data_IF_260342301271
#
_entry.id   IF_260342301271
#
_cell.length_a   1.000
_cell.length_b   1.000
_cell.length_c   1.000
_cell.angle_alpha   90.00
_cell.angle_beta   90.00
_cell.angle_gamma   90.00
#
_symmetry.space_group_name_H-M   'P 1'
#
loop_
_entity.id
_entity.type
_entity.pdbx_description
1 polymer ?
#
# COMPACT_ATOMS: atom_id res chain seq x y z
N UNK A 1 21.49 11.73 46.72
CA UNK A 1 21.78 12.06 45.09
C UNK A 1 21.18 10.94 44.29
N UNK A 2 20.01 11.43 43.79
CA UNK A 2 18.82 10.19 42.80
C UNK A 2 19.68 10.53 41.58
N UNK A 3 20.49 9.69 41.05
CA UNK A 3 20.89 9.31 39.96
C UNK A 3 19.68 9.41 38.80
N UNK A 4 18.98 10.24 38.34
CA UNK A 4 17.69 10.61 37.03
C UNK A 4 18.80 10.27 36.04
N UNK A 5 18.81 9.04 35.14
CA UNK A 5 18.84 8.81 34.22
C UNK A 5 17.95 9.75 33.22
N UNK A 6 18.41 10.26 32.72
CA UNK A 6 17.79 11.20 31.78
C UNK A 6 17.15 9.86 30.78
N UNK A 7 15.74 9.70 31.22
CA UNK A 7 14.93 9.12 29.77
C UNK A 7 15.14 9.96 28.69
N UNK A 8 15.50 9.09 27.31
CA UNK A 8 15.94 9.34 26.32
C UNK A 8 14.88 10.23 25.52
N UNK A 9 14.98 11.61 25.35
CA UNK A 9 14.10 12.59 24.58
C UNK A 9 13.62 12.15 23.27
N UNK A 10 12.03 11.82 23.08
CA UNK A 10 11.71 10.91 21.85
C UNK A 10 11.56 12.59 21.01
N UNK A 11 11.53 12.41 19.90
CA UNK A 11 10.40 13.21 18.74
C UNK A 11 9.89 12.36 17.80
N UNK A 12 9.09 13.54 17.63
CA UNK A 12 7.72 12.55 17.09
C UNK A 12 8.01 13.26 15.79
N UNK A 13 7.96 12.50 14.64
CA UNK A 13 7.64 12.92 13.04
C UNK A 13 6.28 13.70 12.68
N UNK A 14 6.46 14.64 13.03
CA UNK A 14 4.65 15.82 12.45
C UNK A 14 3.37 15.12 12.14
N UNK A 15 3.75 14.19 11.39
CA UNK A 15 2.77 13.82 10.57
C UNK A 15 1.64 12.56 11.04
N UNK A 16 2.30 11.69 11.43
CA UNK A 16 1.97 10.52 12.41
C UNK A 16 2.21 10.46 13.66
N UNK A 17 2.73 11.34 14.20
CA UNK A 17 3.56 10.67 16.04
C UNK A 17 4.08 9.28 15.88
N UNK A 18 4.89 9.44 14.89
CA UNK A 18 6.06 8.48 15.00
C UNK A 18 6.95 9.04 15.51
N UNK A 19 7.39 8.47 16.70
CA UNK A 19 8.49 8.33 17.62
C UNK A 19 9.85 8.08 17.71
N UNK A 20 10.95 8.54 17.66
CA UNK A 20 12.07 8.41 17.40
C UNK A 20 12.79 8.99 18.17
N UNK A 21 14.52 7.92 18.71
CA UNK A 21 15.21 8.37 19.86
C UNK A 21 16.03 9.60 19.48
N UNK A 22 15.80 11.12 20.26
CA UNK A 22 16.81 11.95 19.95
C UNK A 22 18.48 11.78 19.43
N UNK A 23 18.50 12.13 18.41
CA UNK A 23 20.13 11.90 18.10
C UNK A 23 20.45 10.42 17.07
N UNK A 24 19.76 9.50 16.89
CA UNK A 24 19.80 8.10 16.08
C UNK A 24 18.86 8.68 14.84
N UNK A 25 20.24 8.47 13.98
CA UNK A 25 20.26 9.15 12.68
C UNK A 25 19.18 7.93 11.50
N UNK A 26 19.38 6.51 12.23
CA UNK A 26 18.81 5.35 12.01
C UNK A 26 17.52 5.37 12.03
N UNK A 27 17.13 5.39 13.33
CA UNK A 27 15.32 5.63 13.77
C UNK A 27 15.02 6.38 13.16
N UNK A 28 15.77 7.91 12.96
CA UNK A 28 14.65 9.14 11.93
C UNK A 28 14.52 8.85 10.82
N UNK A 29 15.58 8.03 9.98
CA UNK A 29 15.29 7.43 8.67
C UNK A 29 14.12 6.16 8.72
N UNK A 30 14.27 5.23 9.73
CA UNK A 30 13.41 4.05 10.02
C UNK A 30 11.89 4.61 9.89
N UNK A 31 11.69 5.53 11.07
CA UNK A 31 10.66 6.65 11.18
C UNK A 31 9.71 7.48 9.91
N UNK A 32 10.39 8.11 9.16
CA UNK A 32 10.23 8.28 7.77
C UNK A 32 9.70 6.51 6.88
N UNK A 33 10.67 5.61 7.08
CA UNK A 33 10.37 4.48 6.19
C UNK A 33 8.99 3.62 6.78
N UNK A 34 8.74 3.84 7.97
CA UNK A 34 7.64 3.83 8.59
C UNK A 34 5.68 4.34 8.41
N UNK A 35 5.99 5.33 7.42
CA UNK A 35 4.84 6.41 6.98
C UNK A 35 4.65 5.57 5.83
N UNK A 36 5.51 5.24 5.18
CA UNK A 36 5.11 4.68 3.65
C UNK A 36 4.14 4.14 3.45
N UNK A 37 3.05 3.26 4.24
CA UNK A 37 1.35 2.48 4.04
C UNK A 37 0.92 3.84 3.79
N UNK A 38 1.24 5.00 4.74
CA UNK A 38 0.21 5.87 5.11
C UNK A 38 0.01 6.55 3.59
N UNK A 39 1.30 7.35 2.64
CA UNK A 39 1.85 7.58 1.68
C UNK A 39 1.48 6.83 0.31
N UNK A 40 1.51 5.28 0.45
CA UNK A 40 1.33 4.65 -0.48
C UNK A 40 -1.01 4.90 -0.61
N UNK A 41 -1.11 5.27 0.55
CA UNK A 41 -2.63 5.01 0.77
C UNK A 41 -3.65 6.37 0.05
N UNK A 42 -2.57 7.60 0.65
CA UNK A 42 -2.77 8.87 0.58
C UNK A 42 -2.51 9.15 -1.44
N UNK A 43 -1.53 9.11 -1.05
CA UNK A 43 -1.23 9.28 -2.97
C UNK A 43 -1.06 8.81 -3.63
N UNK A 44 -1.17 7.20 -3.24
CA UNK A 44 -1.06 6.54 -4.69
C UNK A 44 -2.35 6.04 -5.01
N UNK A 45 -3.30 5.61 -3.96
CA UNK A 45 -4.68 4.61 -4.28
C UNK A 45 -5.59 5.98 -4.23
N UNK A 46 -5.75 7.37 -3.31
CA UNK A 46 -6.47 8.29 -3.45
C UNK A 46 -6.59 9.10 -4.64
N UNK A 47 -4.72 9.27 -5.18
CA UNK A 47 -4.83 9.56 -6.82
C UNK A 47 -5.27 9.03 -7.43
N UNK A 48 -5.22 7.77 -7.58
CA UNK A 48 -5.63 6.18 -8.80
C UNK A 48 -7.19 6.14 -8.46
N UNK A 49 -8.13 6.93 -7.34
CA UNK A 49 -9.85 6.60 -7.51
C UNK A 49 -9.90 7.90 -8.36
N UNK A 50 -9.33 9.09 -8.09
CA UNK A 50 -9.82 10.03 -8.59
C UNK A 50 -9.50 10.11 -9.92
N UNK A 51 -7.57 10.20 -10.23
CA UNK A 51 -7.72 10.41 -11.66
C UNK A 51 -7.90 9.39 -12.75
N UNK A 52 -7.53 8.09 -12.23
CA UNK A 52 -7.01 7.14 -12.86
C UNK A 52 -8.26 6.23 -13.47
N UNK A 53 -9.03 6.31 -12.10
CA UNK A 53 -10.66 5.34 -12.46
C UNK A 53 -10.29 3.81 -12.73
N UNK A 54 -9.18 3.10 -12.20
CA UNK A 54 -8.96 1.67 -13.14
C UNK A 54 -9.56 1.02 -11.93
N UNK A 55 -10.70 -0.11 -12.89
CA UNK A 55 -11.00 -1.19 -11.94
C UNK A 55 -9.69 -2.03 -11.33
N UNK A 56 -8.90 -2.31 -12.11
CA UNK A 56 -7.88 -3.28 -11.55
C UNK A 56 -7.64 -2.82 -10.01
N UNK A 57 -6.97 -1.14 -10.34
CA UNK A 57 -6.46 -0.22 -8.99
C UNK A 57 -7.32 0.07 -7.90
N UNK A 58 -8.62 0.01 -8.12
CA UNK A 58 -9.79 0.21 -6.86
C UNK A 58 -9.81 -0.86 -6.36
N UNK A 59 -10.37 -2.25 -6.91
CA UNK A 59 -9.84 -2.97 -6.18
C UNK A 59 -8.59 -3.84 -5.24
N UNK A 60 -7.19 -3.20 -6.16
CA UNK A 60 -6.41 -3.26 -5.29
C UNK A 60 -6.43 -2.67 -4.02
N UNK A 61 -6.90 -1.30 -4.05
CA UNK A 61 -7.30 -0.33 -2.53
C UNK A 61 -8.13 -1.12 -1.52
N UNK A 62 -9.65 -1.68 -2.26
CA UNK A 62 -10.38 -2.27 -1.76
C UNK A 62 -9.56 -3.09 -1.17
N UNK A 63 -9.00 -4.05 -1.27
CA UNK A 63 -8.60 -5.37 -0.65
C UNK A 63 -7.72 -5.16 0.16
N UNK A 64 -6.49 -3.81 0.35
CA UNK A 64 -6.08 -3.35 0.93
C UNK A 64 -7.02 -2.72 2.22
N UNK A 65 -7.67 -1.88 1.94
CA UNK A 65 -9.25 -1.34 3.62
C UNK A 65 -9.82 -3.11 3.65
N UNK A 66 -10.01 -3.91 3.32
CA UNK A 66 -10.71 -5.73 3.79
C UNK A 66 -9.65 -5.73 4.43
N UNK A 67 -8.76 -5.74 3.75
CA UNK A 67 -6.98 -6.36 4.99
C UNK A 67 -6.88 -5.73 6.17
N UNK A 68 -6.88 -4.74 5.71
CA UNK A 68 -7.49 -3.71 7.36
C UNK A 68 -8.23 -3.92 8.65
N UNK A 69 -9.14 -3.81 8.03
CA UNK A 69 -10.15 -4.20 8.61
C UNK A 69 -10.02 -5.70 9.62
N UNK A 70 -9.87 -6.62 7.93
CA UNK A 70 -9.44 -8.05 9.32
C UNK A 70 -8.60 -7.95 10.38
N UNK A 71 -7.75 -7.19 9.87
CA UNK A 71 -6.50 -6.93 10.64
C UNK A 71 -7.21 -6.51 12.34
N UNK A 72 -8.00 -5.01 12.42
CA UNK A 72 -7.99 -4.75 13.65
C UNK A 72 -9.43 -5.58 14.08
N UNK A 73 -10.20 -6.62 13.52
CA UNK A 73 -10.58 -7.45 14.19
C UNK A 73 -9.85 -8.52 15.03
N UNK A 74 -8.89 -8.84 14.25
CA UNK A 74 -7.83 -9.75 14.73
C UNK A 74 -7.41 -9.57 16.66
N UNK A 75 -7.02 -8.07 15.89
CA UNK A 75 -6.33 -7.70 17.49
C UNK A 75 -6.79 -7.35 18.54
N UNK A 76 -8.49 -7.30 18.15
CA UNK A 76 -9.52 -6.62 19.28
C UNK A 76 -9.59 -7.84 19.55
N UNK A 77 -9.62 -9.26 19.24
CA UNK A 77 -10.15 -10.98 19.26
C UNK A 77 -8.64 -11.39 20.22
N UNK A 78 -7.34 -11.13 19.93
CA UNK A 78 -6.68 -11.83 20.40
C UNK A 78 -5.89 -10.98 21.52
N UNK A 79 -6.08 -9.39 21.62
CA UNK A 79 -5.90 -8.27 22.75
C UNK A 79 -4.26 -8.55 23.30
N UNK A 80 -3.59 -8.91 22.11
CA UNK A 80 -1.78 -9.42 22.70
C UNK A 80 -1.16 -8.27 22.91
N UNK A 81 -0.37 -7.81 24.09
CA UNK A 81 0.17 -6.46 24.43
C UNK A 81 1.35 -6.00 23.57
N UNK A 82 1.33 -5.01 23.32
CA UNK A 82 2.78 -4.22 22.31
C UNK A 82 4.50 -4.50 23.51
N UNK A 83 5.28 -4.79 23.32
CA UNK A 83 6.45 -4.63 23.89
C UNK A 83 6.28 -3.43 24.42
N UNK A 84 7.70 -3.75 25.73
CA UNK A 84 7.40 -2.72 27.36
C UNK A 84 7.81 -1.21 26.97
N UNK A 85 8.09 -0.98 25.53
CA UNK A 85 8.24 0.52 25.11
C UNK A 85 6.90 0.95 24.54
N UNK A 86 5.96 0.42 24.54
CA UNK A 86 5.11 1.76 24.30
C UNK A 86 4.46 2.32 25.58
N UNK A 87 5.13 2.25 26.40
CA UNK A 87 4.47 3.28 27.70
C UNK A 87 5.40 4.70 27.05
N UNK A 88 6.96 4.51 26.15
CA UNK A 88 7.68 5.65 26.06
C UNK A 88 7.12 6.29 24.52
N UNK A 89 5.97 5.34 24.20
CA UNK A 89 5.55 5.30 22.45
C UNK A 89 4.21 6.06 22.62
N UNK A 90 3.68 5.70 24.16
CA UNK A 90 2.01 6.56 24.26
C UNK A 90 1.40 5.39 23.71
N UNK A 91 1.49 4.41 23.23
CA UNK A 91 0.62 3.67 22.37
C UNK A 91 -0.23 2.25 23.10
N UNK A 92 0.30 2.37 24.76
CA UNK A 92 0.07 1.02 25.50
C UNK A 92 -1.61 0.47 25.02
N UNK A 93 -2.31 1.94 24.75
CA UNK A 93 -3.84 0.87 24.49
C UNK A 93 -3.87 0.51 23.20
N UNK A 94 -3.42 0.33 22.85
CA UNK A 94 -3.10 -0.35 21.54
C UNK A 94 -2.97 -2.04 21.70
N UNK A 95 -3.52 -3.12 21.02
CA UNK A 95 -2.95 -4.30 20.65
C UNK A 95 -2.04 -4.42 19.80
N UNK A 96 -0.80 -5.50 19.99
CA UNK A 96 -0.09 -5.43 18.86
C UNK A 96 0.43 -6.31 18.29
N UNK A 97 -0.64 -7.44 17.80
CA UNK A 97 -0.63 -8.67 17.24
C UNK A 97 -2.28 -8.83 16.18
N UNK A 98 -1.76 -8.68 14.90
CA UNK A 98 -0.50 -8.92 14.40
C UNK A 98 0.12 -7.32 13.88
N UNK A 99 0.97 -6.85 13.12
CA UNK A 99 1.69 -5.81 12.98
C UNK A 99 0.77 -5.19 12.08
N UNK A 100 -0.15 -4.01 12.07
CA UNK A 100 -0.78 -3.71 10.49
C UNK A 100 0.03 -3.22 9.38
N UNK A 101 0.99 -2.37 9.56
CA UNK A 101 2.37 -1.82 8.43
C UNK A 101 2.97 -3.18 7.91
N UNK A 102 3.38 -4.31 8.93
CA UNK A 102 3.74 -5.86 8.05
C UNK A 102 3.07 -6.19 7.34
N UNK A 103 1.57 -6.43 7.93
CA UNK A 103 0.56 -7.04 6.77
C UNK A 103 -0.32 -6.09 5.80
N UNK A 104 -0.09 -5.15 5.97
CA UNK A 104 0.01 -3.91 4.33
C UNK A 104 0.90 -3.89 3.49
N UNK A 105 1.79 -3.74 3.91
CA UNK A 105 3.46 -3.46 3.35
C UNK A 105 3.70 -5.26 2.47
N UNK A 106 3.09 -6.32 3.35
CA UNK A 106 3.46 -7.29 2.58
C UNK A 106 2.02 -7.70 1.72
N UNK A 107 0.76 -7.56 1.91
CA UNK A 107 -0.22 -7.59 1.08
C UNK A 107 -0.02 -6.43 -0.35
N UNK A 108 0.52 -5.81 -0.24
CA UNK A 108 1.00 -4.66 -1.31
C UNK A 108 1.75 -5.09 -2.07
N UNK A 109 3.40 -5.83 -1.37
CA UNK A 109 3.90 -6.40 -2.30
C UNK A 109 3.74 -7.75 -2.99
N UNK A 110 2.87 -8.29 -2.21
CA UNK A 110 2.40 -10.14 -2.79
C UNK A 110 1.25 -9.64 -3.93
N UNK A 111 0.33 -9.22 -3.65
CA UNK A 111 -0.62 -8.87 -4.74
C UNK A 111 0.10 -7.50 -6.17
N UNK A 112 0.89 -6.71 -6.21
CA UNK A 112 1.23 -5.99 -7.27
C UNK A 112 2.91 -6.90 -7.74
N UNK A 113 3.21 -7.68 -7.35
CA UNK A 113 3.96 -8.48 -7.57
C UNK A 113 3.25 -9.70 -8.51
N UNK A 114 1.80 -10.10 -7.72
CA UNK A 114 0.99 -11.24 -9.18
C UNK A 114 0.62 -10.11 -9.96
N UNK A 115 0.56 -8.94 -9.66
CA UNK A 115 -0.46 -8.25 -10.66
C UNK A 115 0.49 -7.97 -11.98
N UNK A 116 1.82 -7.82 -11.58
CA UNK A 116 3.15 -7.63 -12.36
C UNK A 116 3.27 -8.65 -13.11
N UNK A 117 2.82 -9.94 -12.55
CA UNK A 117 3.21 -11.47 -13.16
C UNK A 117 2.45 -11.52 -14.29
N UNK A 118 1.23 -11.61 -14.03
CA UNK A 118 0.14 -12.11 -14.92
C UNK A 118 -0.67 -11.31 -15.93
N UNK A 119 -0.57 -9.94 -15.49
CA UNK A 119 -1.48 -9.12 -15.84
C UNK A 119 -0.81 -8.57 -16.78
N UNK A 120 0.57 -7.80 -16.94
CA UNK A 120 1.22 -7.05 -17.44
C UNK A 120 1.94 -7.43 -17.98
N UNK A 121 1.71 -7.18 -19.72
CA UNK A 121 2.45 -8.32 -20.86
C UNK A 121 3.74 -7.56 -20.74
N UNK A 122 4.43 -9.24 -21.66
CA UNK A 122 5.53 -9.28 -21.60
C UNK A 122 6.82 -7.89 -21.97
N UNK A 123 6.41 -7.30 -23.26
CA UNK A 123 6.93 -5.97 -23.17
C UNK A 123 7.43 -4.93 -22.24
N UNK A 124 7.03 -4.91 -20.51
CA UNK A 124 7.43 -4.04 -19.16
C UNK A 124 8.11 -5.17 -18.60
N UNK A 125 8.62 -6.45 -19.31
CA UNK A 125 9.28 -7.73 -18.30
C UNK A 125 10.28 -6.75 -17.38
N UNK A 126 11.08 -5.99 -17.91
CA UNK A 126 12.25 -5.43 -17.46
C UNK A 126 12.30 -4.14 -16.17
N UNK A 127 10.83 -3.50 -16.13
CA UNK A 127 10.25 -2.12 -15.97
C UNK A 127 9.70 -3.27 -14.71
N UNK A 128 8.65 -4.50 -14.78
CA UNK A 128 8.65 -5.45 -13.60
C UNK A 128 9.61 -5.48 -12.31
N UNK A 129 10.93 -5.57 -13.02
CA UNK A 129 11.74 -6.03 -12.14
C UNK A 129 12.15 -5.26 -11.30
N UNK A 130 12.44 -3.89 -12.10
CA UNK A 130 12.92 -3.00 -10.89
C UNK A 130 11.99 -2.20 -10.50
N UNK A 131 10.08 -2.50 -9.88
CA UNK A 131 8.90 -2.49 -9.67
C UNK A 131 9.39 -3.56 -8.19
N UNK A 132 9.78 -4.99 -8.98
CA UNK A 132 9.61 -5.49 -7.11
C UNK A 132 11.22 -5.26 -6.78
N UNK A 133 12.19 -4.93 -7.02
CA UNK A 133 13.50 -4.45 -6.35
C UNK A 133 13.29 -2.93 -5.87
N UNK A 134 12.21 -2.40 -6.14
CA UNK A 134 11.85 -1.32 -5.27
C UNK A 134 10.84 -1.48 -3.83
N UNK A 135 9.70 -2.21 -4.46
CA UNK A 135 8.80 -2.84 -3.58
C UNK A 135 9.00 -3.85 -1.98
N UNK A 136 10.09 -4.87 -2.38
CA UNK A 136 10.09 -6.08 -1.79
C UNK A 136 11.47 -5.76 -0.39
N UNK A 137 12.10 -4.80 -0.93
CA UNK A 137 13.34 -3.99 0.31
C UNK A 137 12.58 -2.89 1.29
N UNK A 138 11.31 -1.81 0.21
CA UNK A 138 10.86 -1.21 1.23
C UNK A 138 9.55 -2.32 1.95
N UNK A 139 9.05 -2.86 1.56
CA UNK A 139 8.25 -3.71 2.59
C UNK A 139 9.54 -4.29 3.91
N UNK A 140 10.52 -4.74 3.78
CA UNK A 140 11.10 -5.39 4.49
C UNK A 140 11.76 -4.18 5.19
N UNK A 141 12.30 -3.14 5.05
CA UNK A 141 12.81 -2.24 5.41
C UNK A 141 11.67 -1.40 6.29
N UNK A 142 10.28 -1.44 6.42
CA UNK A 142 8.86 -0.74 6.94
C UNK A 142 9.02 -2.10 8.12
N UNK A 143 9.27 -2.97 7.73
CA UNK A 143 8.56 -4.22 9.18
C UNK A 143 9.78 -4.23 9.86
N UNK A 144 11.34 -3.85 9.63
CA UNK A 144 12.65 -4.02 9.79
C UNK A 144 11.96 -2.36 10.85
N UNK A 145 11.61 -1.11 10.32
CA UNK A 145 11.39 -0.04 11.13
C UNK A 145 10.36 -0.37 12.84
N UNK A 146 9.65 -0.95 12.53
CA UNK A 146 8.35 -1.09 13.40
C UNK A 146 9.18 -2.30 14.71
N UNK A 147 10.43 -3.41 14.65
CA UNK A 147 10.62 -3.83 15.18
C UNK A 147 11.87 -2.54 15.80
N UNK A 148 12.82 -1.93 14.95
CA UNK A 148 13.91 -1.20 15.67
C UNK A 148 13.09 -0.07 16.44
N UNK A 149 12.32 0.69 16.17
CA UNK A 149 11.37 1.88 16.80
C UNK A 149 10.70 1.27 18.07
N UNK A 150 10.60 0.20 18.41
CA UNK A 150 10.26 -0.87 19.00
C UNK A 150 8.30 -0.78 19.38
N UNK A 151 7.78 -0.49 18.28
CA UNK A 151 6.52 -0.34 17.94
C UNK A 151 6.21 -1.80 18.45
N UNK A 152 6.85 -2.67 17.83
CA UNK A 152 6.33 -4.41 17.79
C UNK A 152 7.27 -6.10 17.80
N UNK A 153 7.17 -6.57 18.55
CA UNK A 153 8.26 -7.60 18.83
C UNK A 153 7.82 -8.08 17.06
N UNK A 154 9.23 -9.17 16.99
CA UNK A 154 9.52 -9.46 15.65
C UNK A 154 8.10 -10.50 15.44
N UNK A 155 7.94 -11.53 16.49
CA UNK A 155 6.94 -12.26 16.25
C UNK A 155 5.41 -11.32 15.61
N UNK A 156 4.69 -10.52 16.22
CA UNK A 156 4.38 -9.52 15.73
C UNK A 156 4.07 -9.10 14.17
N UNK A 157 5.41 -9.26 13.54
CA UNK A 157 5.76 -8.02 12.87
C UNK A 157 5.41 -9.61 11.48
N UNK A 158 6.61 -11.19 11.79
CA UNK A 158 6.50 -11.74 10.82
C UNK A 158 4.56 -12.36 11.11
N UNK A 159 3.94 -12.26 11.64
CA UNK A 159 2.45 -12.47 11.84
C UNK A 159 1.98 -11.98 11.08
N UNK A 160 2.13 -10.06 10.92
CA UNK A 160 1.25 -9.64 10.17
C UNK A 160 1.86 -9.85 8.77
N UNK A 161 3.38 -10.00 8.39
CA UNK A 161 3.40 -10.24 6.90
C UNK A 161 3.15 -11.70 6.22
N UNK A 162 2.88 -12.69 7.33
CA UNK A 162 2.32 -13.95 6.85
C UNK A 162 0.93 -13.60 6.77
N UNK A 163 0.35 -13.00 7.50
CA UNK A 163 -1.93 -12.64 7.11
C UNK A 163 -1.48 -11.66 6.27
N UNK A 164 -0.90 -11.18 5.75
CA UNK A 164 -0.50 -9.61 4.45
C UNK A 164 -0.60 -10.56 2.93
N UNK A 165 0.33 -11.33 3.31
CA UNK A 165 0.47 -12.50 2.35
C UNK A 165 -0.26 -13.62 1.41
N UNK A 166 -1.10 -13.95 2.68
CA UNK A 166 -2.27 -14.60 2.33
C UNK A 166 -3.32 -13.95 1.87
N UNK A 167 -3.64 -13.05 2.68
CA UNK A 167 -4.94 -12.09 2.16
C UNK A 167 -4.47 -11.45 0.59
N UNK A 168 -2.94 -10.82 0.60
CA UNK A 168 -2.86 -10.12 -0.46
C UNK A 168 -2.61 -11.25 -1.52
N UNK A 169 -2.22 -13.07 -1.56
CA UNK A 169 -2.57 -13.60 -2.80
C UNK A 169 -3.62 -14.21 -3.14
N UNK A 170 -4.63 -14.20 -1.43
CA UNK A 170 -6.26 -14.81 -2.37
C UNK A 170 -7.10 -13.91 -2.67
N UNK A 171 -6.74 -12.36 -2.34
CA UNK A 171 -7.87 -11.24 -2.95
C UNK A 171 -6.92 -11.19 -4.07
N UNK A 172 -5.75 -11.09 -4.54
CA UNK A 172 -5.12 -11.13 -6.06
C UNK A 172 -5.84 -12.12 -6.82
N UNK A 173 -6.32 -13.44 -6.41
CA UNK A 173 -6.97 -14.77 -7.06
C UNK A 173 -8.40 -14.54 -7.10
N UNK A 174 -8.96 -13.93 -6.28
CA UNK A 174 -10.56 -13.49 -6.41
C UNK A 174 -10.85 -12.70 -7.34
N UNK A 175 -10.29 -11.07 -7.05
CA UNK A 175 -10.17 -10.45 -8.53
C UNK A 175 -10.04 -10.97 -9.59
N UNK A 176 -9.05 -11.64 -9.98
CA UNK A 176 -8.44 -11.97 -11.45
C UNK A 176 -9.48 -13.11 -11.55
N UNK A 177 -9.83 -14.31 -11.18
CA UNK A 177 -10.77 -15.26 -11.23
C UNK A 177 -12.21 -15.64 -11.08
N UNK A 178 -12.71 -14.52 -10.07
CA UNK A 178 -14.25 -13.93 -9.80
C UNK A 178 -14.73 -12.94 -10.13
N UNK A 179 -13.91 -11.72 -9.93
CA UNK A 179 -14.82 -10.39 -10.27
C UNK A 179 -14.56 -10.30 -11.70
N UNK A 180 -13.31 -10.32 -11.91
CA UNK A 180 -12.66 -9.54 -13.52
C UNK A 180 -13.81 -9.92 -14.58
N UNK A 181 -14.45 -11.26 -14.78
CA UNK A 181 -15.56 -11.73 -15.50
C UNK A 181 -16.59 -10.50 -15.78
N UNK A 182 -17.00 -9.37 -14.38
CA UNK A 182 -17.69 -8.84 -13.90
C UNK A 182 -17.56 -7.04 -14.36
N UNK A 183 -16.09 -6.83 -14.84
CA UNK A 183 -15.46 -6.00 -14.66
C UNK A 183 -16.03 -4.71 -15.97
N UNK A 184 -16.65 -5.49 -17.39
CA UNK A 184 -17.60 -5.16 -18.38
C UNK A 184 -19.07 -4.54 -17.54
N UNK A 185 -19.26 -5.12 -16.97
CA UNK A 185 -20.62 -4.87 -16.44
C UNK A 185 -21.00 -4.12 -15.20
N UNK A 186 -19.12 -3.55 -15.06
CA UNK A 186 -19.29 -2.34 -13.88
C UNK A 186 -19.19 -1.36 -14.67
N UNK A 187 -18.13 -1.49 -15.35
CA UNK A 187 -17.85 0.01 -16.47
C UNK A 187 -19.40 0.17 -17.56
N UNK A 188 -19.72 -0.21 -17.47
CA UNK A 188 -21.06 -0.06 -18.43
C UNK A 188 -22.50 0.60 -17.30
N UNK A 189 -22.43 0.39 -16.39
CA UNK A 189 -23.47 0.15 -15.34
C UNK A 189 -23.84 2.11 -15.49
N UNK A 190 -24.66 2.04 -14.25
CA UNK A 190 -24.93 3.58 -14.16
C UNK A 190 -23.40 3.91 -13.25
N UNK A 191 -23.27 3.76 -12.26
CA UNK A 191 -22.09 3.81 -12.13
C UNK A 191 -20.97 4.38 -12.31
N UNK A 192 -20.71 2.93 -13.06
CA UNK A 192 -19.76 3.27 -14.08
C UNK A 192 -19.20 4.34 -15.16
N UNK A 193 -20.47 4.22 -15.90
CA UNK A 193 -20.74 5.94 -16.80
C UNK A 193 -20.36 7.25 -16.18
N UNK A 194 -21.12 7.41 -15.06
CA UNK A 194 -20.85 8.64 -14.30
C UNK A 194 -19.93 8.75 -13.04
N UNK A 195 -18.87 7.73 -12.79
CA UNK A 195 -18.01 8.37 -12.06
C UNK A 195 -16.91 7.81 -13.57
N UNK A 196 -17.33 7.14 -14.99
CA UNK A 196 -16.09 7.54 -16.09
C UNK A 196 -14.79 6.01 -15.38
N UNK A 197 -15.34 5.22 -15.01
CA UNK A 197 -14.47 3.91 -14.40
C UNK A 197 -14.70 3.26 -15.80
N UNK A 198 -13.23 3.06 -15.42
CA UNK A 198 -12.42 1.89 -17.21
C UNK A 198 -12.23 0.79 -16.50
N UNK A 199 -12.02 -0.36 -17.70
CA UNK A 199 -11.46 -1.39 -17.69
C UNK A 199 -10.48 -1.33 -18.90
N UNK A 200 -9.29 -0.96 -18.29
CA UNK A 200 -8.20 -1.16 -19.42
C UNK A 200 -7.55 -2.72 -19.78
N UNK A 201 -7.85 -3.54 -19.18
CA UNK A 201 -7.24 -4.94 -18.65
C UNK A 201 -7.03 -5.69 -19.93
N UNK A 202 -7.92 -5.11 -20.73
CA UNK A 202 -8.14 -6.07 -22.69
C UNK A 202 -6.41 -4.89 -23.14
N UNK A 203 -6.01 -3.93 -22.72
CA UNK A 203 -5.44 -3.28 -23.67
C UNK A 203 -3.70 -3.78 -23.34
N UNK A 204 -2.94 -4.32 -24.35
CA UNK A 204 -2.09 -4.75 -24.21
C UNK A 204 -0.88 -3.62 -23.79
N UNK A 205 -1.09 -2.56 -23.95
CA UNK A 205 0.10 -0.93 -23.49
C UNK A 205 -1.03 -0.22 -23.94
N UNK A 206 -0.97 0.49 -22.48
CA UNK A 206 -2.26 1.09 -21.94
C UNK A 206 -1.56 2.88 -22.20
N UNK A 207 0.12 2.64 -21.28
CA UNK A 207 0.94 4.39 -21.95
C UNK A 207 1.18 4.37 -23.16
N UNK A 208 0.90 3.78 -24.05
CA UNK A 208 1.18 3.45 -25.48
C UNK A 208 -0.65 4.25 -26.12
N UNK A 209 -1.44 3.43 -25.80
CA UNK A 209 -2.98 3.64 -26.01
C UNK A 209 -3.08 5.13 -25.81
N UNK A 210 -3.10 5.48 -24.27
CA UNK A 210 -3.02 6.79 -23.99
C UNK A 210 -2.29 7.97 -25.10
N UNK A 211 -1.05 7.83 -24.90
CA UNK A 211 -0.38 8.79 -25.54
C UNK A 211 -0.78 8.91 -26.86
N UNK A 212 -1.44 8.21 -27.77
CA UNK A 212 -1.53 7.75 -29.08
C UNK A 212 -2.87 8.22 -29.55
N UNK A 213 -3.65 8.38 -28.37
CA UNK A 213 -5.20 9.07 -28.42
C UNK A 213 -4.85 10.43 -28.15
N UNK A 214 -4.12 10.97 -27.16
CA UNK A 214 -3.98 12.55 -26.73
C UNK A 214 -3.10 12.97 -28.02
N UNK A 215 -2.19 12.33 -28.41
CA UNK A 215 -1.88 13.08 -30.28
C UNK A 215 -2.61 12.80 -31.07
N UNK A 216 -3.53 12.08 -31.16
CA UNK A 216 -4.59 12.23 -32.37
C UNK A 216 -5.78 12.83 -32.29
N UNK A 217 -5.80 13.23 -30.88
CA UNK A 217 -7.15 14.20 -30.35
C UNK A 217 -6.49 15.97 -30.90
N UNK A 218 -4.87 15.85 -30.52
CA UNK A 218 -4.21 16.97 -30.83
C UNK A 218 -4.52 17.60 -32.72
N UNK A 219 -4.14 16.66 -33.14
CA UNK A 219 -4.39 16.87 -35.10
C UNK A 219 -5.87 16.88 -35.35
N UNK A 220 -6.67 16.24 -34.48
CA UNK A 220 -7.83 16.60 -35.04
C UNK A 220 -8.74 18.15 -34.59
N UNK A 221 -8.18 18.91 -33.19
CA UNK A 221 -8.52 19.73 -33.25
C UNK A 221 -7.66 21.12 -34.02
N UNK A 222 -6.78 20.64 -34.16
CA UNK A 222 -5.36 21.72 -35.17
C UNK A 222 -6.30 22.11 -36.69
N UNK A 223 -6.67 20.81 -36.94
CA UNK A 223 -7.54 20.64 -38.40
C UNK A 223 -8.63 21.36 -38.23
N UNK A 224 -9.66 21.26 -37.20
CA UNK A 224 -10.46 22.27 -37.15
C UNK A 224 -10.62 23.39 -36.83
N UNK A 225 -9.04 24.28 -36.57
CA UNK A 225 -8.95 25.70 -36.53
C UNK A 225 -8.61 26.10 -37.65
N UNK A 226 -8.24 25.39 -38.64
CA UNK A 226 -7.78 26.04 -40.16
C UNK A 226 -8.74 26.23 -41.10
N UNK A 227 -9.68 25.62 -41.08
CA UNK A 227 -11.40 25.55 -41.23
C UNK A 227 -12.13 26.47 -40.90
#
# INVERSE_FOLDING_TARGET
MSNQNPNPTLKAVTLTHVRYQKGDRLGHLLAWISLVPIFISLGGFFSHFIFRRELQGMFFGIGLLISQFINEIIKTSVQQARPETCALLEICDSHGWPSSHSQYMMFFAVYLTLLTHYRIGALFRYQMWIVRLVVWPLAVLTMYSRVYLGYHTVAQVFAGAGLGAVLGGGWFWLVNNLLWCRFQAIEESAFGRFFYVKDTSHLPNVLKFEYENARSARKHVSYKRLD
#
